data_IF_451679173194
#
_entry.id   IF_451679173194
#
_cell.length_a   1.000
_cell.length_b   1.000
_cell.length_c   1.000
_cell.angle_alpha   90.00
_cell.angle_beta   90.00
_cell.angle_gamma   90.00
#
_symmetry.space_group_name_H-M   'P 1'
#
loop_
_entity.id
_entity.type
_entity.pdbx_description
1 polymer ?
#
# COMPACT_ATOMS: atom_id res chain seq x y z
N UNK A 1 24.97 3.64 -19.76
CA UNK A 1 24.68 4.04 -18.34
C UNK A 1 23.12 3.74 -18.78
N UNK A 2 21.95 2.82 -17.74
CA UNK A 2 20.68 2.27 -17.60
C UNK A 2 20.17 3.98 -17.33
N UNK A 3 19.34 4.50 -18.31
CA UNK A 3 18.35 5.19 -18.55
C UNK A 3 17.81 5.53 -17.39
N UNK A 4 17.84 6.44 -16.52
CA UNK A 4 17.31 7.26 -15.31
C UNK A 4 15.53 7.27 -15.81
N UNK A 5 14.93 6.71 -14.82
CA UNK A 5 13.26 6.78 -14.75
C UNK A 5 13.11 8.17 -13.70
N UNK A 6 12.30 9.18 -14.88
CA UNK A 6 11.60 10.61 -14.32
C UNK A 6 10.81 10.32 -13.88
N UNK A 7 10.32 10.57 -12.24
CA UNK A 7 9.21 10.54 -11.98
C UNK A 7 8.70 11.95 -11.88
N UNK A 8 7.38 12.03 -11.56
CA UNK A 8 7.05 13.48 -11.26
C UNK A 8 5.84 12.72 -10.18
N UNK A 9 5.53 13.67 -9.40
CA UNK A 9 4.78 13.54 -7.92
C UNK A 9 3.95 14.29 -7.41
N UNK A 10 2.57 14.37 -7.39
CA UNK A 10 1.61 14.73 -7.60
C UNK A 10 0.87 14.66 -6.03
N UNK A 11 0.55 15.63 -5.26
CA UNK A 11 0.01 16.24 -3.87
C UNK A 11 1.52 15.62 -2.73
N UNK A 12 2.93 15.90 -3.36
CA UNK A 12 3.97 15.59 -2.85
C UNK A 12 4.15 16.11 -1.13
N UNK A 13 3.15 17.14 -0.35
CA UNK A 13 2.95 17.82 0.79
C UNK A 13 2.06 17.00 1.68
N UNK A 14 1.76 15.64 1.10
CA UNK A 14 1.18 14.91 2.11
C UNK A 14 2.07 13.41 2.68
N UNK A 15 1.47 12.51 3.49
CA UNK A 15 2.26 11.27 4.12
C UNK A 15 2.35 10.74 3.21
N UNK A 16 2.17 10.27 2.48
CA UNK A 16 2.30 9.41 1.27
C UNK A 16 2.86 10.27 0.37
N UNK A 17 3.12 11.14 -0.25
CA UNK A 17 3.98 12.13 -1.30
C UNK A 17 5.16 12.14 -0.64
N UNK A 18 5.15 12.44 1.05
CA UNK A 18 6.75 12.49 1.89
C UNK A 18 7.46 10.94 1.62
N UNK A 19 6.58 9.98 2.21
CA UNK A 19 7.02 8.96 2.06
C UNK A 19 7.81 8.54 0.85
N UNK A 20 6.59 8.58 -0.23
CA UNK A 20 7.43 8.47 -1.86
C UNK A 20 8.83 8.96 -1.74
N UNK A 21 8.79 10.28 -1.70
CA UNK A 21 9.73 11.40 -1.80
C UNK A 21 11.07 10.86 -1.40
N UNK A 22 11.18 10.01 0.01
CA UNK A 22 12.35 9.54 0.80
C UNK A 22 12.81 8.16 -0.09
N UNK A 23 11.94 7.46 -0.30
CA UNK A 23 11.97 6.39 -1.07
C UNK A 23 13.16 6.17 -2.14
N UNK A 24 12.00 7.48 -3.33
CA UNK A 24 12.60 7.74 -4.79
C UNK A 24 14.14 8.55 -4.52
N UNK A 25 14.45 9.45 -3.76
CA UNK A 25 15.57 9.89 -3.74
C UNK A 25 16.66 9.35 -3.45
N UNK A 26 16.50 7.83 -2.64
CA UNK A 26 17.49 6.64 -2.48
C UNK A 26 17.17 5.57 -3.31
N UNK A 27 16.80 5.56 -4.63
CA UNK A 27 16.45 5.08 -5.36
C UNK A 27 17.61 4.69 -6.29
N UNK A 28 18.15 3.81 -7.25
CA UNK A 28 19.19 3.84 -7.88
C UNK A 28 19.16 4.02 -9.53
N UNK A 29 17.62 3.94 -9.57
CA UNK A 29 17.52 3.98 -11.08
C UNK A 29 16.35 5.27 -11.39
N UNK A 30 15.96 5.77 -10.29
CA UNK A 30 14.93 7.45 -10.82
C UNK A 30 15.52 8.40 -9.97
N UNK A 31 14.75 9.86 -10.98
CA UNK A 31 15.17 10.49 -10.68
C UNK A 31 13.85 11.41 -10.62
N UNK A 32 13.78 12.35 -9.42
CA UNK A 32 12.70 12.84 -9.22
C UNK A 32 12.75 14.35 -10.35
N UNK A 33 11.60 14.36 -11.30
CA UNK A 33 11.56 15.61 -11.84
C UNK A 33 11.06 16.60 -11.19
N UNK A 34 9.50 16.56 -10.37
CA UNK A 34 9.37 17.75 -9.74
C UNK A 34 8.36 16.96 -8.95
N UNK A 35 7.88 17.81 -7.89
CA UNK A 35 7.28 17.69 -6.64
C UNK A 35 6.12 18.26 -6.66
N UNK A 36 4.92 18.75 -7.14
CA UNK A 36 3.48 19.03 -6.89
C UNK A 36 2.83 19.53 -5.83
N UNK A 37 3.11 20.40 -5.29
CA UNK A 37 1.57 21.01 -4.45
C UNK A 37 1.59 22.70 -4.79
N UNK A 38 0.46 22.94 -4.76
CA UNK A 38 0.22 24.81 -5.27
C UNK A 38 -0.03 24.92 -4.11
N UNK A 39 -0.12 25.09 -2.80
CA UNK A 39 -0.07 25.47 -1.56
C UNK A 39 1.51 25.53 -1.18
N UNK A 40 2.33 25.17 -1.46
CA UNK A 40 4.01 24.88 -1.12
C UNK A 40 5.18 25.31 -2.33
N UNK A 41 4.21 26.26 -3.63
CA UNK A 41 4.97 25.96 -4.55
C UNK A 41 6.18 26.98 -4.17
N UNK A 42 7.27 26.97 -4.42
CA UNK A 42 8.20 27.38 -4.54
C UNK A 42 9.19 27.39 -3.00
N UNK A 43 8.42 26.75 -2.01
CA UNK A 43 9.37 26.28 -1.09
C UNK A 43 9.87 24.96 -1.02
N UNK A 44 11.13 24.95 -0.50
CA UNK A 44 12.21 24.05 -0.61
C UNK A 44 11.32 22.50 0.23
N UNK A 45 11.44 20.93 0.00
CA UNK A 45 10.99 20.29 0.54
C UNK A 45 10.62 19.83 1.96
N UNK A 46 11.65 20.31 2.22
CA UNK A 46 12.50 20.17 4.18
C UNK A 46 11.39 21.22 4.48
N UNK A 47 10.59 21.94 3.73
CA UNK A 47 9.99 23.14 4.85
C UNK A 47 8.33 22.17 4.70
N UNK A 48 8.05 21.29 4.41
CA UNK A 48 6.83 20.48 4.76
C UNK A 48 7.35 19.15 5.45
N UNK A 49 8.26 18.50 4.87
CA UNK A 49 9.07 16.91 5.03
C UNK A 49 10.57 17.79 6.00
N UNK A 50 10.54 17.95 6.97
CA UNK A 50 11.53 18.34 7.72
C UNK A 50 13.18 17.46 7.51
N UNK A 51 12.65 16.12 8.02
CA UNK A 51 13.51 15.43 7.75
C UNK A 51 14.36 14.82 6.86
N UNK A 52 13.82 15.74 5.52
CA UNK A 52 14.69 16.19 4.07
C UNK A 52 15.65 17.47 4.12
N UNK A 53 15.66 17.86 5.43
CA UNK A 53 16.69 18.82 5.55
C UNK A 53 18.26 18.32 5.67
N UNK A 54 18.87 19.20 4.17
CA UNK A 54 20.14 18.54 4.02
C UNK A 54 20.15 17.19 2.93
N UNK A 55 19.44 17.22 2.31
CA UNK A 55 19.27 15.40 1.58
C UNK A 55 18.72 15.97 0.42
N UNK A 56 18.00 17.16 0.20
CA UNK A 56 18.08 17.46 -1.34
C UNK A 56 17.53 19.26 -1.41
N UNK A 57 17.69 19.51 -2.76
CA UNK A 57 17.59 21.35 -2.72
C UNK A 57 16.21 21.34 -3.64
N UNK A 58 15.42 20.14 -4.01
CA UNK A 58 14.25 20.12 -4.72
C UNK A 58 13.04 21.09 -3.71
N UNK A 59 12.82 22.27 -4.43
CA UNK A 59 11.35 22.75 -4.19
C UNK A 59 10.03 22.11 -4.25
N UNK A 60 9.06 22.82 -4.21
CA UNK A 60 7.67 22.19 -4.55
C UNK A 60 7.46 23.28 -5.87
N UNK A 61 6.67 22.35 -6.65
CA UNK A 61 6.26 23.35 -7.85
C UNK A 61 4.88 23.37 -7.95
N UNK A 62 4.17 24.25 -8.43
CA UNK A 62 2.98 24.76 -8.86
C UNK A 62 2.47 23.87 -10.04
N UNK A 63 3.16 23.76 -11.24
CA UNK A 63 3.11 23.42 -12.94
C UNK A 63 3.40 22.17 -12.82
N UNK A 64 3.04 21.21 -13.92
CA UNK A 64 2.85 19.97 -14.46
C UNK A 64 4.28 19.50 -15.50
N UNK A 65 5.09 18.59 -15.52
CA UNK A 65 5.86 19.05 -17.14
C UNK A 65 5.28 17.42 -17.48
N UNK A 66 5.18 17.25 -18.93
CA UNK A 66 4.76 15.82 -18.89
C UNK A 66 6.64 15.15 -19.80
N UNK A 67 7.65 15.67 -19.51
CA UNK A 67 9.01 15.18 -19.78
C UNK A 67 9.29 14.23 -18.50
N UNK A 68 7.99 13.09 -18.19
CA UNK A 68 8.19 12.03 -17.36
C UNK A 68 8.04 10.71 -17.94
N UNK A 69 8.62 9.82 -16.90
CA UNK A 69 8.30 8.50 -17.63
C UNK A 69 6.75 7.89 -16.94
N UNK A 70 7.12 8.44 -15.44
CA UNK A 70 6.28 8.15 -14.80
C UNK A 70 6.09 9.42 -13.28
N UNK A 71 3.97 8.70 -13.26
CA UNK A 71 3.37 10.09 -12.62
C UNK A 71 2.82 8.98 -11.62
N UNK A 72 3.30 9.66 -10.27
CA UNK A 72 2.68 9.05 -9.21
C UNK A 72 1.35 10.57 -8.85
N UNK A 73 0.34 9.42 -8.41
CA UNK A 73 -0.75 10.71 -7.56
C UNK A 73 -1.16 10.21 -6.33
N UNK A 74 -0.14 11.17 -5.11
CA UNK A 74 -0.16 11.24 -3.76
C UNK A 74 -1.61 11.76 -3.36
N UNK A 75 -2.81 12.02 -3.90
CA UNK A 75 -3.93 12.80 -3.90
C UNK A 75 -4.83 11.78 -2.58
N UNK A 76 -5.70 12.90 -2.15
CA UNK A 76 -7.04 12.14 -1.92
C UNK A 76 -7.82 11.37 -2.59
N UNK A 77 -8.98 10.51 -1.62
CA UNK A 77 -9.97 9.62 -2.51
C UNK A 77 -10.68 11.20 -3.08
N UNK A 78 -11.27 10.72 -4.67
CA UNK A 78 -12.01 11.31 -5.29
C UNK A 78 -11.43 12.41 -5.89
N UNK A 79 -9.79 12.76 -5.51
CA UNK A 79 -9.05 13.85 -6.04
C UNK A 79 -8.36 13.61 -7.77
N UNK A 80 -8.18 11.85 -7.43
CA UNK A 80 -6.95 11.70 -8.82
C UNK A 80 -7.82 11.22 -9.74
N UNK A 81 -9.17 10.68 -9.67
CA UNK A 81 -9.73 11.35 -11.11
C UNK A 81 -9.76 12.72 -11.99
N UNK A 82 -10.91 13.50 -10.67
CA UNK A 82 -10.75 14.83 -11.47
C UNK A 82 -9.23 15.75 -11.70
N UNK A 83 -8.53 15.24 -11.09
CA UNK A 83 -7.12 15.91 -11.14
C UNK A 83 -6.67 15.04 -13.12
N UNK A 84 -7.07 14.17 -13.30
CA UNK A 84 -6.71 13.09 -14.25
C UNK A 84 -7.73 13.48 -15.81
N UNK A 85 -9.15 14.20 -15.26
CA UNK A 85 -9.75 14.64 -15.89
C UNK A 85 -9.44 15.97 -16.32
N UNK A 86 -8.69 17.16 -15.39
CA UNK A 86 -8.47 18.04 -15.93
C UNK A 86 -7.64 18.53 -16.50
N UNK A 87 -6.80 17.56 -16.49
CA UNK A 87 -5.05 17.77 -16.73
C UNK A 87 -4.57 16.56 -18.18
N UNK A 88 -4.20 17.25 -19.24
CA UNK A 88 -3.82 16.12 -20.13
C UNK A 88 -2.54 15.75 -19.76
N UNK A 89 -2.08 14.50 -19.66
CA UNK A 89 -0.92 13.69 -19.18
C UNK A 89 -0.41 12.86 -20.44
N UNK A 90 0.67 13.07 -20.54
CA UNK A 90 0.73 12.26 -22.22
C UNK A 90 0.40 10.82 -22.06
N UNK A 91 -0.20 10.14 -23.28
CA UNK A 91 -0.33 8.77 -22.77
C UNK A 91 0.84 7.87 -23.04
N UNK A 92 2.27 7.73 -23.29
CA UNK A 92 3.67 7.42 -22.92
C UNK A 92 3.65 7.41 -21.30
N UNK A 93 3.48 8.42 -20.45
CA UNK A 93 3.43 8.26 -19.34
C UNK A 93 2.74 7.43 -18.27
N UNK A 94 3.32 6.53 -17.17
CA UNK A 94 2.82 5.46 -16.50
C UNK A 94 2.24 6.05 -15.42
N UNK A 95 1.13 5.81 -14.79
CA UNK A 95 0.39 6.33 -13.81
C UNK A 95 0.07 5.65 -12.79
N UNK A 96 0.54 5.48 -11.40
CA UNK A 96 0.66 4.78 -10.37
C UNK A 96 -0.56 6.03 -9.51
N UNK A 97 -1.60 6.01 -8.99
CA UNK A 97 -2.47 5.99 -8.74
C UNK A 97 -2.80 5.78 -6.93
N UNK A 98 -2.43 6.50 -5.66
CA UNK A 98 -2.69 5.94 -4.65
C UNK A 98 -3.90 6.33 -4.01
N UNK A 99 -4.42 6.73 -4.42
CA UNK A 99 -6.31 7.02 -3.96
C UNK A 99 -6.77 5.82 -4.30
N UNK A 100 -8.07 5.45 -3.52
CA UNK A 100 -8.71 4.28 -4.45
C UNK A 100 -10.09 4.69 -5.38
N UNK A 101 -9.87 5.97 -6.28
CA UNK A 101 -10.54 5.80 -7.73
C UNK A 101 -10.78 5.44 -8.18
N UNK A 102 -9.69 4.55 -8.93
CA UNK A 102 -9.54 3.27 -9.71
C UNK A 102 -9.36 1.91 -9.07
N UNK A 103 -9.68 1.37 -8.00
CA UNK A 103 -9.07 0.10 -7.50
C UNK A 103 -10.47 -0.87 -8.12
N UNK A 104 -11.40 -0.01 -8.08
CA UNK A 104 -12.91 -0.95 -8.16
C UNK A 104 -12.63 -1.45 -9.90
N UNK A 105 -11.86 -1.34 -10.82
CA UNK A 105 -11.79 -1.27 -12.16
C UNK A 105 -12.50 -0.23 -12.81
N UNK A 106 -12.74 1.11 -12.23
CA UNK A 106 -12.57 2.47 -12.98
C UNK A 106 -11.56 2.59 -13.94
N UNK A 107 -11.92 3.27 -14.98
CA UNK A 107 -10.96 3.69 -15.95
C UNK A 107 -11.25 5.20 -16.68
N UNK A 108 -10.57 5.60 -17.43
CA UNK A 108 -10.85 6.99 -17.98
C UNK A 108 -10.59 6.67 -19.44
N UNK A 109 -11.16 7.63 -20.65
CA UNK A 109 -10.91 7.08 -21.94
C UNK A 109 -9.58 7.20 -22.17
N UNK A 110 -8.84 5.57 -22.79
CA UNK A 110 -7.92 5.60 -22.69
C UNK A 110 -6.81 5.26 -22.18
N UNK A 111 -7.32 4.79 -20.75
CA UNK A 111 -6.32 4.92 -19.89
C UNK A 111 -7.36 3.47 -18.64
N UNK A 112 -6.52 2.28 -18.85
CA UNK A 112 -7.18 1.50 -17.83
C UNK A 112 -6.12 1.23 -16.88
N UNK A 113 -6.73 1.03 -15.25
CA UNK A 113 -5.95 0.68 -14.36
C UNK A 113 -5.90 -0.37 -14.15
N UNK A 114 -4.66 -0.95 -13.51
CA UNK A 114 -4.49 -2.75 -13.23
C UNK A 114 -4.45 -2.37 -11.36
N UNK A 115 -5.05 -3.69 -10.92
CA UNK A 115 -4.65 -3.61 -8.78
C UNK A 115 -3.78 -3.82 -8.63
N UNK A 116 -2.41 -2.92 -8.15
CA UNK A 116 -1.52 -2.83 -8.13
C UNK A 116 -1.22 -4.11 -6.72
N UNK A 117 -1.48 -5.20 -6.62
CA UNK A 117 -0.90 -5.90 -5.94
C UNK A 117 -0.44 -7.19 -6.41
N UNK A 118 1.24 -7.13 -5.87
CA UNK A 118 2.11 -7.79 -6.90
C UNK A 118 1.80 -9.31 -7.00
N UNK A 119 1.57 -9.81 -5.48
CA UNK A 119 1.32 -11.01 -5.15
C UNK A 119 0.24 -11.50 -5.27
N UNK A 120 -0.33 -11.28 -6.27
CA UNK A 120 -1.99 -11.85 -7.06
C UNK A 120 -1.86 -11.97 -8.39
N UNK A 121 -1.06 -10.72 -8.57
CA UNK A 121 -1.13 -10.34 -10.22
C UNK A 121 -0.06 -10.02 -10.87
N UNK A 122 1.69 -9.98 -10.29
CA UNK A 122 2.49 -9.47 -10.75
C UNK A 122 2.83 -9.43 -12.66
N UNK A 123 2.37 -10.22 -13.29
CA UNK A 123 2.53 -10.75 -14.70
C UNK A 123 1.54 -9.40 -15.23
N UNK A 124 0.57 -8.99 -14.85
CA UNK A 124 -0.53 -8.24 -15.36
C UNK A 124 0.19 -6.76 -15.10
N UNK A 125 0.64 -6.55 -14.02
CA UNK A 125 1.30 -4.88 -13.51
C UNK A 125 2.50 -4.88 -14.27
N UNK A 126 3.67 -5.92 -14.66
CA UNK A 126 4.36 -6.06 -15.53
C UNK A 126 4.08 -5.33 -17.07
N UNK A 127 3.19 -5.71 -17.65
CA UNK A 127 2.45 -5.31 -18.98
C UNK A 127 1.27 -3.86 -19.19
N UNK A 128 1.03 -3.46 -17.42
CA UNK A 128 0.33 -2.60 -17.38
C UNK A 128 0.79 -0.87 -18.01
N UNK A 129 -0.04 -0.13 -17.89
CA UNK A 129 0.41 1.38 -18.54
C UNK A 129 -0.09 2.74 -17.01
N UNK A 130 -1.18 1.93 -16.64
CA UNK A 130 -1.49 2.65 -15.21
C UNK A 130 -2.04 1.31 -13.93
N UNK A 131 -1.66 2.21 -12.64
CA UNK A 131 -1.75 0.93 -11.39
C UNK A 131 -2.42 2.00 -10.52
N UNK A 132 -3.57 1.11 -9.95
CA UNK A 132 -4.51 1.09 -8.90
C UNK A 132 -4.07 1.00 -7.66
N UNK A 133 -2.86 1.80 -7.00
CA UNK A 133 -2.12 1.31 -5.87
C UNK A 133 -3.08 0.65 -4.51
N UNK A 134 -2.66 -0.42 -4.16
CA UNK A 134 -3.85 -1.09 -2.47
C UNK A 134 -4.31 -0.39 -1.46
N UNK A 135 -4.96 0.27 -0.75
CA UNK A 135 -5.62 0.77 0.08
C UNK A 135 -4.36 0.02 1.35
N UNK A 136 -4.03 0.57 2.35
CA UNK A 136 -2.98 0.01 3.40
C UNK A 136 -3.59 -1.12 4.17
N UNK A 137 -5.24 -1.31 4.97
CA UNK A 137 -5.42 -2.06 5.30
C UNK A 137 -5.95 -3.17 4.32
N UNK A 138 -6.56 -2.68 2.95
CA UNK A 138 -6.44 -4.08 1.63
C UNK A 138 -5.58 -4.58 2.13
N UNK A 139 -4.35 -4.59 1.92
CA UNK A 139 -3.02 -5.15 1.59
C UNK A 139 -2.72 -6.15 2.50
N UNK A 140 -3.01 -5.42 3.11
CA UNK A 140 -2.84 -6.85 5.54
C UNK A 140 -3.42 -7.73 5.06
N UNK A 141 -4.85 -6.99 4.71
CA UNK A 141 -5.93 -8.54 5.24
C UNK A 141 -5.80 -9.52 3.29
N UNK A 142 -5.46 -8.80 2.16
CA UNK A 142 -5.94 -9.61 1.50
C UNK A 142 -4.12 -10.51 1.30
N UNK A 143 -2.99 -10.26 1.69
CA UNK A 143 -2.04 -10.76 1.85
C UNK A 143 -2.15 -12.27 2.92
N UNK A 144 -2.74 -11.63 3.88
CA UNK A 144 -3.50 -12.85 4.92
C UNK A 144 -4.37 -14.21 4.42
N UNK A 145 -4.97 -13.70 3.49
CA UNK A 145 -6.08 -14.67 2.48
C UNK A 145 -5.67 -14.87 1.64
N UNK A 146 -4.80 -14.53 0.64
CA UNK A 146 -4.59 -14.63 -1.05
C UNK A 146 -4.02 -16.10 -0.87
N UNK A 147 -3.21 -16.84 0.06
CA UNK A 147 -3.07 -18.42 -0.12
C UNK A 147 -4.33 -19.49 -0.17
N UNK A 148 -5.71 -18.76 0.73
CA UNK A 148 -6.35 -19.72 0.92
C UNK A 148 -7.58 -19.62 -0.22
N UNK A 149 -7.53 -18.06 -0.76
CA UNK A 149 -8.81 -17.87 -1.68
C UNK A 149 -7.99 -18.42 -3.04
N UNK A 150 -6.35 -18.73 -3.21
CA UNK A 150 -6.24 -19.30 -4.50
C UNK A 150 -6.33 -20.83 -4.43
N UNK A 151 -6.23 -21.59 -3.43
CA UNK A 151 -6.75 -22.99 -3.31
C UNK A 151 -7.99 -23.04 -2.62
N UNK A 152 -9.49 -22.09 -2.81
CA UNK A 152 -10.66 -22.58 -3.16
C UNK A 152 -11.29 -22.66 -1.49
N UNK A 153 -10.35 -22.23 -0.59
CA UNK A 153 -10.64 -22.59 0.98
C UNK A 153 -11.05 -21.43 1.70
N UNK A 154 -11.60 -20.24 1.22
CA UNK A 154 -11.81 -19.01 1.60
C UNK A 154 -13.49 -19.36 2.14
N UNK A 155 -13.91 -19.57 3.51
CA UNK A 155 -15.19 -19.06 3.67
C UNK A 155 -15.52 -17.57 4.73
N UNK A 156 -16.33 -17.69 5.27
CA UNK A 156 -16.56 -16.60 6.25
C UNK A 156 -15.30 -16.39 6.97
N UNK A 157 -14.68 -14.65 6.95
CA UNK A 157 -13.36 -15.01 7.68
C UNK A 157 -14.25 -13.02 8.95
N UNK A 158 -13.61 -13.44 9.94
CA UNK A 158 -13.45 -12.40 10.82
C UNK A 158 -12.25 -11.82 10.92
N UNK A 159 -11.71 -10.58 11.26
CA UNK A 159 -10.93 -9.83 10.67
C UNK A 159 -10.90 -8.32 11.73
N UNK A 160 -9.63 -8.06 12.54
CA UNK A 160 -9.54 -7.03 13.69
C UNK A 160 -8.26 -6.19 12.95
N UNK A 161 -8.19 -5.35 12.57
CA UNK A 161 -7.30 -4.57 12.04
C UNK A 161 -6.69 -3.32 12.82
N UNK A 162 -5.39 -3.12 13.58
CA UNK A 162 -4.72 -1.92 14.60
C UNK A 162 -3.97 -1.30 13.57
N UNK A 163 -4.55 -0.34 13.14
CA UNK A 163 -3.41 0.94 12.25
C UNK A 163 -2.99 2.34 13.09
N UNK A 164 -1.61 2.30 12.76
CA UNK A 164 -0.86 3.94 13.05
C UNK A 164 -2.13 5.02 12.52
N UNK A 165 -1.76 6.04 13.45
CA UNK A 165 -2.89 7.12 13.07
C UNK A 165 -2.45 8.11 11.90
N UNK A 166 -0.96 7.32 11.25
CA UNK A 166 -0.79 8.05 9.76
C UNK A 166 -1.54 8.23 8.54
N UNK A 167 -2.22 6.67 9.06
CA UNK A 167 -3.41 6.22 8.23
C UNK A 167 -4.43 7.56 7.80
N UNK A 168 -5.00 7.81 8.64
CA UNK A 168 -5.91 9.35 8.62
C UNK A 168 -5.90 10.23 7.79
N UNK A 169 -3.96 10.38 7.11
CA UNK A 169 -3.52 11.32 6.64
C UNK A 169 -3.33 13.19 7.66
N UNK A 170 -3.24 13.97 7.13
CA UNK A 170 -2.57 15.34 8.13
C UNK A 170 -3.74 15.90 7.81
N UNK A 171 -5.43 15.91 7.92
CA UNK A 171 -6.35 17.22 7.72
C UNK A 171 -6.80 17.05 9.56
N UNK A 172 -6.89 17.86 9.66
CA UNK A 172 -7.28 18.16 11.43
C UNK A 172 -8.57 17.68 11.70
N UNK A 173 -9.00 16.81 12.30
CA UNK A 173 -9.92 16.20 12.90
C UNK A 173 -9.56 15.87 14.41
N UNK A 174 -10.81 15.72 15.03
CA UNK A 174 -10.49 16.22 16.62
C UNK A 174 -10.24 14.47 17.20
N UNK A 175 -10.56 13.79 15.80
CA UNK A 175 -10.49 12.30 16.62
C UNK A 175 -8.17 12.00 16.67
N UNK A 176 -7.99 12.87 15.41
CA UNK A 176 -6.59 13.06 15.57
C UNK A 176 -5.91 13.99 16.12
N UNK A 177 -6.55 14.69 17.27
CA UNK A 177 -5.79 15.70 18.18
C UNK A 177 -5.20 15.53 19.27
N UNK A 178 -4.15 16.06 19.39
CA UNK A 178 -3.22 15.03 20.37
C UNK A 178 -3.79 14.54 21.71
N UNK A 179 -4.86 15.27 22.86
CA UNK A 179 -5.12 15.13 23.58
C UNK A 179 -6.06 13.91 23.74
N UNK A 180 -6.91 13.89 22.33
CA UNK A 180 -7.55 12.75 22.19
C UNK A 180 -7.21 11.53 21.96
N UNK A 181 -6.32 11.06 21.03
CA UNK A 181 -5.69 10.20 20.20
C UNK A 181 -4.51 9.90 21.26
N UNK A 182 -3.81 10.27 22.01
CA UNK A 182 -2.78 9.65 23.15
C UNK A 182 -2.89 8.97 24.06
N UNK A 183 -2.55 7.44 24.41
CA UNK A 183 -3.05 6.26 25.28
C UNK A 183 -4.40 6.21 24.61
N UNK A 184 -4.44 6.20 23.93
CA UNK A 184 -6.45 5.93 23.24
C UNK A 184 -6.25 5.00 21.99
N UNK A 185 -7.21 4.10 22.20
CA UNK A 185 -7.18 3.20 21.05
C UNK A 185 -8.94 3.38 20.94
N UNK A 186 -9.16 3.37 19.84
CA UNK A 186 -10.78 3.60 18.66
C UNK A 186 -11.16 2.63 17.98
N UNK A 187 -12.31 2.39 17.30
CA UNK A 187 -12.89 2.00 16.41
C UNK A 187 -13.65 2.56 15.56
N UNK A 188 -13.33 2.36 13.93
CA UNK A 188 -14.08 3.66 13.40
C UNK A 188 -14.25 2.46 11.99
N UNK A 189 -15.32 3.29 11.48
CA UNK A 189 -16.56 2.39 10.49
C UNK A 189 -16.22 0.54 9.89
N UNK A 190 -16.90 0.38 11.55
CA UNK A 190 -17.02 -1.04 11.86
C UNK A 190 -17.81 -1.60 10.69
N UNK A 191 -17.02 -2.58 10.23
CA UNK A 191 -18.22 -3.76 9.11
C UNK A 191 -18.38 -2.63 7.64
N UNK A 192 -18.04 -1.30 7.48
CA UNK A 192 -18.46 -0.62 6.55
C UNK A 192 -17.07 0.33 6.17
N UNK A 193 -16.07 -0.35 6.09
CA UNK A 193 -14.79 0.10 5.44
C UNK A 193 -14.80 0.41 4.22
N UNK A 194 -14.32 1.11 4.00
CA UNK A 194 -14.35 1.42 2.43
C UNK A 194 -13.15 0.18 1.68
N UNK A 195 -12.41 -0.76 2.08
CA UNK A 195 -11.53 -1.18 1.75
C UNK A 195 -12.11 -2.85 1.42
N UNK A 196 -12.90 -3.13 2.27
CA UNK A 196 -13.76 -4.44 2.09
C UNK A 196 -14.26 -4.41 0.94
N UNK A 197 -14.54 -3.18 -0.26
CA UNK A 197 -15.10 -3.66 -1.19
C UNK A 197 -13.62 -3.90 -2.34
N UNK A 198 -12.73 -3.84 -2.46
CA UNK A 198 -11.27 -3.87 -3.03
C UNK A 198 -10.93 -5.23 -2.46
N UNK A 199 -10.90 -5.40 -1.26
CA UNK A 199 -10.71 -7.02 -0.64
C UNK A 199 -11.85 -7.63 -1.22
N UNK A 200 -13.09 -8.10 -1.30
CA UNK A 200 -13.85 -8.58 -1.64
C UNK A 200 -14.12 -9.35 -3.05
N UNK A 201 -13.23 -7.83 -4.13
CA UNK A 201 -13.00 -8.33 -5.48
C UNK A 201 -11.91 -8.73 -5.70
N UNK A 202 -10.77 -8.77 -4.93
CA UNK A 202 -9.68 -9.67 -5.55
C UNK A 202 -10.07 -10.93 -5.14
N UNK A 203 -10.52 -10.75 -3.52
CA UNK A 203 -11.06 -12.96 -3.30
C UNK A 203 -11.65 -13.53 -4.35
N UNK A 204 -12.80 -12.50 -4.95
CA UNK A 204 -13.52 -13.39 -5.98
C UNK A 204 -12.75 -13.65 -7.07
N UNK A 205 -11.70 -12.59 -7.22
CA UNK A 205 -11.32 -12.90 -8.59
C UNK A 205 -10.51 -14.09 -8.79
N UNK A 206 -9.53 -14.52 -7.62
CA UNK A 206 -9.07 -15.99 -7.16
C UNK A 206 -10.34 -17.42 -6.85
N UNK A 207 -11.19 -16.69 -6.17
CA UNK A 207 -12.12 -17.59 -6.01
C UNK A 207 -13.41 -17.18 -5.83
N UNK A 208 -14.06 -17.26 -7.00
CA UNK A 208 -14.96 -17.18 -7.81
C UNK A 208 -16.41 -17.70 -6.97
N UNK A 209 -16.24 -18.92 -6.29
CA UNK A 209 -17.55 -19.59 -5.58
C UNK A 209 -17.53 -18.50 -3.93
N UNK A 210 -16.28 -17.68 -3.65
CA UNK A 210 -16.50 -16.96 -2.75
C UNK A 210 -17.76 -16.04 -2.15
N UNK A 211 -18.66 -16.50 -0.76
CA UNK A 211 -20.01 -15.81 -1.18
C UNK A 211 -19.46 -15.29 0.28
N UNK A 212 -19.04 -15.64 0.95
CA UNK A 212 -18.52 -15.16 2.30
C UNK A 212 -18.87 -13.79 2.70
N UNK A 213 -18.48 -13.41 3.92
CA UNK A 213 -18.09 -12.43 4.48
C UNK A 213 -17.07 -11.98 4.63
N UNK A 214 -16.18 -10.82 4.63
CA UNK A 214 -15.30 -10.47 5.07
C UNK A 214 -15.48 -9.20 6.96
N UNK A 215 -15.91 -9.87 7.97
CA UNK A 215 -16.51 -9.22 9.14
C UNK A 215 -14.79 -8.45 9.06
N UNK A 216 -14.93 -6.69 8.87
CA UNK A 216 -13.93 -6.33 9.51
C UNK A 216 -13.89 -5.49 10.42
N UNK A 217 -13.39 -5.34 11.40
CA UNK A 217 -12.96 -4.26 12.52
C UNK A 217 -12.13 -3.68 12.34
N UNK A 218 -11.82 -2.40 12.14
CA UNK A 218 -10.52 -1.46 12.29
C UNK A 218 -10.86 -0.42 13.74
N UNK A 219 -9.41 -0.96 13.93
CA UNK A 219 -9.02 -0.35 15.07
C UNK A 219 -7.72 1.08 14.80
N UNK A 220 -7.58 2.09 15.27
CA UNK A 220 -6.56 3.21 15.17
C UNK A 220 -5.77 3.08 16.49
N UNK A 221 -4.51 2.50 16.46
CA UNK A 221 -3.82 2.42 17.71
C UNK A 221 -2.94 3.85 18.45
N UNK A 222 -2.61 3.69 19.23
CA UNK A 222 -2.00 4.80 20.08
C UNK A 222 -0.59 4.95 19.18
N UNK A 223 0.01 4.83 18.30
CA UNK A 223 1.20 5.02 17.80
C UNK A 223 1.07 5.65 16.14
N UNK A 224 1.98 6.30 15.34
CA UNK A 224 2.34 6.93 14.01
C UNK A 224 2.10 5.72 12.91
N UNK A 225 2.60 4.53 13.09
CA UNK A 225 3.18 3.89 11.55
C UNK A 225 2.96 2.24 12.08
N UNK A 226 2.25 1.48 11.09
CA UNK A 226 2.54 0.42 11.22
C UNK A 226 1.01 -0.22 10.97
N UNK A 227 0.65 -1.52 10.60
CA UNK A 227 -0.66 -2.52 10.64
C UNK A 227 -0.25 -3.77 11.21
N UNK A 228 -1.45 -4.05 11.89
CA UNK A 228 -1.44 -5.48 12.53
C UNK A 228 -2.76 -6.07 12.19
N UNK A 229 -2.66 -6.80 11.27
CA UNK A 229 -4.27 -7.56 11.22
C UNK A 229 -4.25 -9.15 11.80
N UNK A 230 -5.26 -9.47 12.25
CA UNK A 230 -5.64 -10.95 12.97
C UNK A 230 -7.07 -11.17 12.14
N UNK A 231 -6.76 -12.04 11.23
CA UNK A 231 -7.84 -13.06 10.60
C UNK A 231 -7.99 -14.10 11.28
N UNK A 232 -9.20 -14.57 11.42
CA UNK A 232 -9.56 -15.82 11.35
C UNK A 232 -11.07 -16.62 10.99
N UNK A 233 -10.77 -18.11 10.18
CA UNK A 233 -11.71 -18.46 10.17
C UNK A 233 -12.38 -20.00 10.00
N UNK A 234 -12.83 -20.59 10.18
CA UNK A 234 -13.09 -22.13 10.16
C UNK A 234 -12.39 -22.37 9.01
N UNK A 235 -11.59 -23.80 9.45
CA UNK A 235 -10.56 -24.33 8.56
C UNK A 235 -10.26 -25.99 8.50
N UNK A 236 -9.97 -26.87 7.71
CA UNK A 236 -9.74 -27.84 7.93
C UNK A 236 -8.20 -28.19 7.71
N UNK A 237 -7.45 -27.58 7.41
CA UNK A 237 -6.33 -27.66 7.44
C UNK A 237 -5.65 -27.89 8.60
N UNK A 238 -4.68 -28.29 8.88
CA UNK A 238 -3.68 -28.96 10.12
C UNK A 238 -2.63 -27.32 9.79
N UNK A 239 -1.88 -27.85 10.74
CA UNK A 239 -0.88 -26.37 11.14
C UNK A 239 -0.02 -26.37 9.76
N UNK A 240 0.44 -27.92 9.68
CA UNK A 240 1.75 -27.74 8.93
C UNK A 240 1.14 -27.57 7.27
N UNK A 241 -0.11 -27.93 7.29
CA UNK A 241 -0.94 -28.12 5.59
C UNK A 241 -0.38 -26.49 5.59
N UNK A 242 -1.07 -26.12 6.55
CA UNK A 242 -1.51 -24.50 6.43
C UNK A 242 -0.21 -23.62 5.90
N UNK A 243 1.06 -24.04 6.88
CA UNK A 243 2.30 -23.11 6.53
C UNK A 243 2.99 -24.00 4.93
N UNK A 244 2.56 -24.99 4.40
CA UNK A 244 2.75 -25.18 3.42
C UNK A 244 2.35 -24.40 2.51
N UNK A 245 1.05 -24.20 2.29
CA UNK A 245 0.20 -23.40 1.45
C UNK A 245 0.48 -21.98 1.55
N UNK A 246 1.14 -21.35 2.35
CA UNK A 246 1.68 -20.15 2.44
C UNK A 246 3.14 -19.89 1.82
N UNK A 247 3.75 -20.90 2.19
CA UNK A 247 5.65 -20.78 1.89
C UNK A 247 5.34 -21.02 0.29
N UNK A 248 4.76 -21.58 -0.02
CA UNK A 248 4.63 -21.93 -1.77
C UNK A 248 4.03 -21.03 -2.05
N UNK A 249 2.69 -20.04 -1.52
CA UNK A 249 2.27 -19.09 -2.51
C UNK A 249 3.02 -18.09 -2.31
N UNK A 250 4.06 -17.81 -1.43
CA UNK A 250 4.89 -16.53 -1.50
C UNK A 250 6.57 -16.85 -2.07
N UNK A 251 6.72 -18.04 -2.01
CA UNK A 251 8.10 -18.34 -2.64
C UNK A 251 8.63 -17.68 -3.67
N UNK A 252 8.19 -16.89 -4.24
CA UNK A 252 8.81 -16.14 -5.26
C UNK A 252 8.55 -14.91 -4.95
N UNK A 253 7.88 -14.15 -3.85
CA UNK A 253 7.40 -12.76 -3.05
C UNK A 253 8.10 -12.15 -2.52
N UNK A 254 8.72 -10.72 -2.87
CA UNK A 254 10.29 -10.50 -2.58
C UNK A 254 10.09 -10.16 -1.07
N UNK A 255 9.07 -9.48 -0.78
CA UNK A 255 8.64 -8.68 0.38
C UNK A 255 7.23 -9.34 1.18
N UNK A 256 6.74 -10.59 0.85
CA UNK A 256 5.67 -11.41 2.10
C UNK A 256 6.36 -12.40 2.34
N UNK A 257 6.66 -12.16 3.58
CA UNK A 257 7.40 -13.89 3.96
C UNK A 257 6.58 -14.16 4.90
N UNK A 258 6.62 -15.65 5.80
CA UNK A 258 5.75 -16.64 6.21
C UNK A 258 6.76 -16.80 7.66
N UNK A 259 6.66 -16.45 8.86
CA UNK A 259 7.62 -16.64 10.07
C UNK A 259 6.84 -17.58 10.59
N UNK A 260 8.00 -18.67 11.21
CA UNK A 260 7.88 -19.88 11.96
C UNK A 260 7.98 -19.75 13.43
N UNK A 261 8.09 -17.71 13.94
CA UNK A 261 8.63 -17.29 15.26
C UNK A 261 6.81 -16.23 15.13
N UNK A 262 6.81 -15.84 16.51
CA UNK A 262 6.03 -14.50 16.90
C UNK A 262 7.01 -13.39 15.72
N UNK A 263 5.61 -12.49 15.59
CA UNK A 263 6.15 -11.71 14.79
C UNK A 263 5.39 -9.99 15.67
N UNK A 264 5.83 -8.84 15.72
CA UNK A 264 5.61 -7.41 15.55
C UNK A 264 5.83 -6.72 14.94
N UNK A 265 5.05 -5.61 15.29
CA UNK A 265 5.04 -4.58 14.17
C UNK A 265 6.42 -3.74 13.83
N UNK A 266 7.49 -3.79 14.88
CA UNK A 266 8.65 -2.74 14.58
C UNK A 266 9.54 -3.97 13.91
N UNK A 267 9.06 -5.34 13.58
CA UNK A 267 10.11 -5.82 12.32
C UNK A 267 9.69 -5.44 10.78
N UNK A 268 8.22 -4.99 10.82
CA UNK A 268 8.18 -4.13 9.12
C UNK A 268 8.14 -2.63 9.16
N UNK A 269 8.01 -2.25 10.63
CA UNK A 269 7.82 0.23 10.15
C UNK A 269 9.22 -0.02 9.44
N UNK A 270 8.80 1.10 8.91
CA UNK A 270 9.63 1.16 7.85
C UNK A 270 10.20 0.27 6.54
N UNK A 271 10.17 -0.35 6.62
CA UNK A 271 9.97 -1.67 5.64
C UNK A 271 8.74 -1.65 4.61
N UNK A 272 9.23 -2.46 3.59
CA UNK A 272 8.66 -2.53 2.64
C UNK A 272 7.44 -4.18 2.63
N UNK A 273 8.00 -4.89 3.46
CA UNK A 273 7.61 -6.52 4.34
C UNK A 273 6.16 -6.30 4.76
N UNK A 274 5.88 -7.14 4.76
CA UNK A 274 4.50 -7.46 5.14
C UNK A 274 5.09 -9.53 5.80
N UNK A 275 4.50 -9.39 6.64
CA UNK A 275 5.41 -10.67 7.66
C UNK A 275 3.92 -11.47 7.77
N UNK A 276 3.75 -12.83 7.69
CA UNK A 276 2.38 -13.80 7.81
C UNK A 276 3.25 -14.60 9.14
N UNK A 277 2.08 -14.68 10.25
CA UNK A 277 2.02 -15.75 10.92
C UNK A 277 0.78 -16.69 10.92
N UNK A 278 0.88 -17.70 11.21
CA UNK A 278 0.32 -18.52 11.29
C UNK A 278 -0.20 -19.58 11.86
N UNK A 279 -1.33 -19.93 13.02
CA UNK A 279 -1.89 -20.65 14.12
C UNK A 279 -3.10 -21.50 13.81
N UNK A 280 -3.02 -22.80 14.22
CA UNK A 280 -4.56 -23.71 14.38
C UNK A 280 -4.38 -24.20 15.37
N UNK A 281 -6.01 -23.04 16.02
CA UNK A 281 -6.54 -23.57 17.16
C UNK A 281 -7.77 -24.02 16.92
N UNK A 282 -8.04 -25.34 17.55
CA UNK A 282 -8.93 -26.30 17.22
C UNK A 282 -9.62 -26.38 15.66
N UNK A 283 -10.78 -25.83 15.43
CA UNK A 283 -11.61 -25.74 14.09
C UNK A 283 -10.69 -24.80 13.74
N UNK A 284 -9.80 -23.65 14.18
CA UNK A 284 -9.77 -22.33 13.14
C UNK A 284 -8.60 -22.06 13.00
N UNK A 285 -8.04 -21.31 12.06
CA UNK A 285 -7.19 -21.17 11.66
C UNK A 285 -6.69 -19.67 11.71
N UNK A 286 -5.64 -19.30 12.21
CA UNK A 286 -5.68 -17.88 12.94
C UNK A 286 -4.57 -17.43 12.17
N UNK A 287 -4.62 -16.07 11.29
CA UNK A 287 -3.41 -15.46 10.46
C UNK A 287 -2.98 -13.90 10.71
N UNK A 288 -2.02 -13.91 11.12
CA UNK A 288 -1.35 -12.54 11.76
C UNK A 288 -0.95 -12.22 10.53
N UNK A 289 -0.96 -10.92 10.08
CA UNK A 289 -0.48 -10.25 9.03
C UNK A 289 0.05 -9.14 9.31
N UNK A 290 1.45 -8.29 9.17
CA UNK A 290 1.71 -7.36 9.51
C UNK A 290 2.30 -6.40 8.62
N UNK A 291 2.26 -5.17 8.33
CA UNK A 291 3.32 -3.80 7.46
C UNK A 291 3.15 -3.01 8.02
N UNK A 292 4.23 -1.58 7.28
CA UNK A 292 4.04 -0.78 7.59
C UNK A 292 2.70 0.09 6.14
N UNK A 293 2.11 0.42 7.19
CA UNK A 293 1.03 1.52 6.19
C UNK A 293 1.35 2.23 5.28
N UNK A 294 2.61 2.94 5.45
CA UNK A 294 3.11 4.29 4.48
C UNK A 294 3.52 3.52 3.45
N UNK A 295 4.37 2.28 4.05
CA UNK A 295 5.14 1.18 2.86
C UNK A 295 4.82 0.51 1.77
N UNK A 296 4.52 -0.66 2.35
CA UNK A 296 3.69 -1.94 1.79
C UNK A 296 2.66 -1.56 2.06
N UNK A 297 1.95 -0.89 2.84
CA UNK A 297 0.57 -0.51 2.48
C UNK A 297 0.26 0.86 1.85
N UNK A 298 1.34 1.15 1.30
CA UNK A 298 1.12 2.46 0.18
C UNK A 298 2.18 2.71 -0.27
N UNK A 299 3.04 3.90 -0.42
CA UNK A 299 4.39 4.31 -1.21
C UNK A 299 5.25 3.57 -1.59
N UNK A 300 5.70 2.35 -0.68
CA UNK A 300 6.68 1.45 -0.74
C UNK A 300 6.19 0.42 -2.12
N UNK A 301 5.09 0.01 -1.83
CA UNK A 301 4.37 -0.96 -3.06
C UNK A 301 3.85 0.03 -4.45
N UNK A 302 3.82 1.31 -4.28
CA UNK A 302 3.59 1.83 -5.61
C UNK A 302 5.47 1.93 -5.88
N UNK A 303 6.20 2.12 -5.56
CA UNK A 303 7.73 2.03 -6.05
C UNK A 303 7.70 0.42 -6.24
N UNK A 304 7.45 -0.45 -5.29
CA UNK A 304 7.08 -1.90 -6.34
C UNK A 304 6.61 -1.78 -7.47
N UNK A 305 5.74 -1.85 -7.81
CA UNK A 305 4.69 -1.42 -8.79
C UNK A 305 5.47 -0.53 -9.54
N UNK A 306 5.85 0.61 -9.50
CA UNK A 306 6.95 1.53 -10.91
C UNK A 306 7.77 0.61 -11.07
N UNK A 307 8.71 -0.10 -10.43
CA UNK A 307 9.89 -1.60 -10.63
C UNK A 307 9.29 -2.18 -11.57
N UNK A 308 7.86 -2.83 -11.73
CA UNK A 308 7.57 -3.78 -12.29
C UNK A 308 7.09 -3.11 -13.74
N UNK A 309 6.35 -2.16 -13.64
CA UNK A 309 5.91 -1.80 -15.15
C UNK A 309 7.03 -0.77 -16.02
N UNK A 310 8.20 -0.36 -14.76
CA UNK A 310 9.20 0.03 -16.08
C UNK A 310 10.39 -0.91 -16.46
N UNK A 311 10.31 -2.33 -15.88
CA UNK A 311 11.01 -3.94 -16.10
C UNK A 311 12.44 -3.54 -15.40
N UNK A 312 12.08 -3.05 -13.94
CA UNK A 312 13.48 -3.15 -13.18
C UNK A 312 13.11 -4.01 -12.48
N UNK A 313 14.26 -3.92 -11.56
CA UNK A 313 14.87 -4.89 -10.51
C UNK A 313 13.53 -4.92 -9.72
N UNK A 314 12.48 -5.62 -8.77
CA UNK A 314 11.44 -5.66 -7.97
C UNK A 314 11.75 -4.92 -6.62
N UNK A 315 13.45 -5.38 -6.23
CA UNK A 315 13.54 -4.84 -5.01
C UNK A 315 14.09 -3.20 -5.01
N UNK A 316 14.33 -3.04 -5.79
CA UNK A 316 15.56 -1.58 -6.29
C UNK A 316 14.74 -0.39 -5.09
N UNK A 317 15.71 0.11 -4.38
CA UNK A 317 15.21 1.29 -3.90
C UNK A 317 14.42 1.03 -2.31
N UNK A 318 13.73 -0.29 -2.29
CA UNK A 318 13.13 -0.72 -1.12
C UNK A 318 13.96 -2.23 -0.05
N UNK A 319 14.90 -1.96 -0.23
CA UNK A 319 16.10 -2.90 0.17
C UNK A 319 15.78 -1.92 2.00
N UNK A 320 14.81 -1.65 2.50
CA UNK A 320 15.30 -0.36 4.01
C UNK A 320 15.22 -1.20 5.38
N UNK A 321 15.42 -0.84 6.43
CA UNK A 321 15.80 -0.91 7.76
C UNK A 321 14.22 -0.80 8.53
N UNK A 322 14.37 -2.01 9.32
CA UNK A 322 12.89 -1.61 10.07
C UNK A 322 13.73 -0.82 11.40
N UNK A 323 12.66 -0.30 12.34
CA UNK A 323 13.14 0.42 13.05
C UNK A 323 13.83 -0.44 14.56
N UNK A 324 13.20 -1.86 14.92
CA UNK A 324 13.60 -2.98 15.63
C UNK A 324 13.97 -2.47 17.39
N UNK A 325 13.82 -0.98 18.03
CA UNK A 325 14.19 -0.50 18.91
C UNK A 325 13.07 0.46 18.97
#
# INVERSE_FOLDING_TARGET
>A
MAQSIKAGIIGGAGYTGGELIRVLLNHPNVEIAFVHSRSNAGNPLYAVHADLLGETELTFTGELSNNIDVLFLCLGHGEAKKFLEANTIAPAVKIIDLSQDFRLGESLPGREFVYGLPEMQRDKIKTAQNIANPGCFATGIQLGLLPLAQAGLLQEVHTTGITGSTGAGQSLQSTTHFTWRANNVSTYKVLTHQHLKEIRRSLQLLQPSFSGNVNFVPVRGDYPRGIWVTSYLESDLSQEAALQLYKTYYASHPFTHVSDKQIDLKQVVNTNKCLIQLEKIGTKLVIHSIEDNLLKGASGQAVQNMNLICGLEETAGLKLKSIVF
#
